data_IF_448221817845
#
_entry.id   IF_448221817845
#
_cell.length_a   1.000
_cell.length_b   1.000
_cell.length_c   1.000
_cell.angle_alpha   90.00
_cell.angle_beta   90.00
_cell.angle_gamma   90.00
#
_symmetry.space_group_name_H-M   'P 1'
#
loop_
_entity.id
_entity.type
_entity.pdbx_description
1 polymer ?
#
# COMPACT_ATOMS: atom_id res chain seq x y z
N UNK A 1 -32.34 10.11 6.13
CA UNK A 1 -31.86 8.80 5.13
C UNK A 1 -30.56 8.29 6.04
N UNK A 2 -30.90 7.11 6.56
CA UNK A 2 -29.43 6.71 6.88
C UNK A 2 -28.19 6.32 6.52
N UNK A 3 -27.08 6.91 6.49
CA UNK A 3 -25.68 6.66 5.18
C UNK A 3 -25.58 5.39 5.24
N UNK A 4 -25.42 5.04 3.88
CA UNK A 4 -25.50 3.72 2.98
C UNK A 4 -24.04 3.07 3.84
N UNK A 5 -24.20 1.70 4.61
CA UNK A 5 -22.76 1.23 5.14
C UNK A 5 -21.97 1.10 3.85
N UNK A 6 -21.06 1.74 3.39
CA UNK A 6 -19.76 1.26 3.09
C UNK A 6 -19.52 -0.18 2.86
N UNK A 7 -19.23 -0.97 1.73
CA UNK A 7 -19.29 -2.20 1.56
C UNK A 7 -17.74 -2.38 1.20
N UNK A 8 -16.98 -3.41 1.63
CA UNK A 8 -15.66 -4.11 1.19
C UNK A 8 -15.46 -3.92 -0.50
N UNK A 9 -14.88 -3.39 -1.18
CA UNK A 9 -14.99 -3.94 -2.68
C UNK A 9 -13.85 -4.62 -2.78
N UNK A 10 -13.58 -5.73 -1.77
CA UNK A 10 -13.21 -6.60 -2.45
C UNK A 10 -13.87 -7.61 -3.21
N UNK A 11 -13.43 -8.71 -4.10
CA UNK A 11 -14.26 -9.02 -4.66
C UNK A 11 -14.61 -10.46 -4.18
N UNK A 12 -16.01 -10.94 -3.66
CA UNK A 12 -16.53 -11.95 -2.68
C UNK A 12 -16.56 -11.40 -1.45
N UNK A 13 -16.16 -10.23 -0.71
CA UNK A 13 -16.56 -10.00 0.89
C UNK A 13 -18.06 -9.42 0.95
N UNK A 14 -18.82 -9.77 1.80
CA UNK A 14 -20.03 -9.23 2.20
C UNK A 14 -19.78 -8.18 3.61
N UNK A 15 -18.23 -8.20 3.83
CA UNK A 15 -18.47 -7.61 4.82
C UNK A 15 -18.36 -5.77 4.75
N UNK A 16 -18.84 -5.22 5.69
CA UNK A 16 -18.66 -3.81 5.80
C UNK A 16 -17.46 -3.14 5.47
N UNK A 17 -17.56 -2.09 4.80
CA UNK A 17 -15.97 -1.27 4.73
C UNK A 17 -15.64 -0.40 6.14
N UNK A 18 -14.63 -0.28 6.47
CA UNK A 18 -14.69 0.79 7.81
C UNK A 18 -14.39 1.63 7.21
N UNK A 19 -14.92 2.87 8.06
CA UNK A 19 -15.25 4.22 7.97
C UNK A 19 -13.78 4.92 8.01
N UNK A 20 -12.51 4.57 8.77
CA UNK A 20 -11.47 5.69 8.98
C UNK A 20 -10.19 4.58 8.34
N UNK A 21 -10.68 3.51 8.62
CA UNK A 21 -9.14 2.73 8.44
C UNK A 21 -9.41 1.55 7.63
N UNK A 22 -10.41 1.85 6.97
CA UNK A 22 -10.81 1.08 5.28
C UNK A 22 -10.46 1.88 3.96
N UNK A 23 -9.79 2.91 4.22
CA UNK A 23 -9.58 3.47 2.88
C UNK A 23 -8.61 3.37 2.52
N UNK A 24 -8.29 2.54 1.23
CA UNK A 24 -6.72 2.54 0.67
C UNK A 24 -6.25 3.64 -0.11
N UNK A 25 -5.57 4.17 0.18
CA UNK A 25 -4.83 5.84 -0.47
C UNK A 25 -4.60 5.50 -1.74
N UNK A 26 -4.18 3.77 -2.32
CA UNK A 26 -3.80 3.88 -3.85
C UNK A 26 -4.87 3.77 -4.84
N UNK A 27 -5.37 2.66 -4.26
CA UNK A 27 -6.36 2.44 -5.36
C UNK A 27 -7.92 3.27 -4.80
N UNK A 28 -8.08 4.22 -3.80
CA UNK A 28 -9.12 4.77 -3.61
C UNK A 28 -10.21 3.56 -3.20
N UNK A 29 -10.14 2.46 -2.92
CA UNK A 29 -11.08 1.51 -2.77
C UNK A 29 -11.23 1.25 -0.93
N UNK A 30 -12.63 1.28 -0.89
CA UNK A 30 -12.85 1.11 0.79
C UNK A 30 -13.18 -0.54 1.31
N UNK A 31 -12.38 -0.74 2.63
CA UNK A 31 -12.37 -2.37 2.83
C UNK A 31 -12.90 -2.74 4.05
N UNK A 32 -13.06 -3.68 4.33
CA UNK A 32 -13.03 -4.07 6.14
C UNK A 32 -12.12 -4.63 6.66
N UNK A 33 -12.22 -4.67 8.07
CA UNK A 33 -10.65 -5.18 8.71
C UNK A 33 -9.92 -6.39 8.25
N UNK A 34 -10.58 -7.04 7.61
CA UNK A 34 -9.31 -7.84 6.84
C UNK A 34 -9.18 -7.34 5.75
N UNK A 35 -9.69 -7.28 4.88
CA UNK A 35 -9.05 -6.60 3.53
C UNK A 35 -8.46 -5.49 3.36
N UNK A 36 -8.12 -4.62 4.69
CA UNK A 36 -7.42 -3.17 4.73
C UNK A 36 -6.37 -3.27 4.52
N UNK A 37 -5.06 -4.40 4.56
CA UNK A 37 -4.08 -3.78 3.84
C UNK A 37 -4.09 -4.15 2.55
N UNK A 38 -2.57 -3.74 1.67
CA UNK A 38 -2.72 -3.51 0.15
C UNK A 38 -2.97 -5.12 -0.16
N UNK A 39 -2.19 -5.85 0.90
CA UNK A 39 -1.66 -7.61 0.11
C UNK A 39 -3.40 -8.54 0.36
N UNK A 40 -3.88 -7.68 1.37
CA UNK A 40 -5.29 -8.85 1.46
C UNK A 40 -6.74 -8.38 0.09
N UNK A 41 -6.92 -7.30 -0.20
CA UNK A 41 -7.72 -6.60 -1.15
C UNK A 41 -6.77 -6.83 -2.74
N UNK A 42 -5.49 -7.27 -2.67
CA UNK A 42 -4.67 -7.29 -3.96
C UNK A 42 -4.13 -5.63 -5.03
N UNK A 43 -4.08 -4.93 -3.84
CA UNK A 43 -4.05 -3.44 -4.23
C UNK A 43 -3.28 -3.49 -5.79
N UNK A 44 -4.50 -2.55 -7.05
CA UNK A 44 -3.70 -2.69 -8.21
C UNK A 44 -2.53 -1.96 -8.00
N UNK A 45 -2.55 -1.15 -6.93
CA UNK A 45 -1.44 -0.06 -6.93
C UNK A 45 -0.32 -0.18 -5.96
N UNK A 46 -0.06 -1.91 -5.45
CA UNK A 46 0.83 -2.20 -4.92
C UNK A 46 2.11 -2.44 -5.60
N UNK A 47 2.06 -2.73 -7.03
CA UNK A 47 3.26 -3.06 -7.56
C UNK A 47 3.99 -1.72 -8.34
N UNK A 48 3.27 -0.69 -8.36
CA UNK A 48 3.38 0.79 -8.32
C UNK A 48 4.38 1.33 -7.33
N UNK A 49 3.46 0.89 -5.75
CA UNK A 49 4.34 1.16 -5.17
C UNK A 49 5.45 0.95 -4.12
N UNK A 50 5.44 -0.73 -4.90
CA UNK A 50 6.69 -1.64 -4.43
C UNK A 50 8.20 -1.08 -5.66
N UNK A 51 7.88 -0.83 -7.03
CA UNK A 51 8.65 -0.03 -7.52
C UNK A 51 9.49 0.91 -7.18
N UNK A 52 8.27 2.26 -6.92
CA UNK A 52 8.98 3.27 -6.47
C UNK A 52 9.77 3.35 -4.88
N UNK A 53 9.36 2.32 -4.22
CA UNK A 53 10.31 1.94 -2.71
C UNK A 53 11.97 1.53 -3.32
N UNK A 54 11.29 0.22 -4.22
CA UNK A 54 12.55 -0.06 -4.35
C UNK A 54 13.68 0.62 -5.20
N UNK A 55 12.91 1.68 -5.97
CA UNK A 55 14.00 3.10 -6.78
C UNK A 55 14.80 3.81 -6.23
N UNK A 56 13.92 4.34 -4.75
CA UNK A 56 14.22 4.87 -3.78
C UNK A 56 15.35 4.20 -2.95
N UNK A 57 15.37 3.37 -2.21
CA UNK A 57 16.19 2.87 -1.68
C UNK A 57 17.32 2.27 -2.24
N UNK A 58 17.08 1.81 -3.58
CA UNK A 58 18.31 1.22 -4.20
C UNK A 58 19.33 3.07 -4.32
N UNK A 59 18.92 4.07 -4.99
CA UNK A 59 19.37 5.14 -4.82
C UNK A 59 19.83 5.66 -3.55
N UNK A 60 19.18 5.36 -2.45
CA UNK A 60 19.85 5.55 -1.15
C UNK A 60 20.87 4.99 -0.98
N UNK A 61 20.88 3.27 -1.15
CA UNK A 61 21.79 2.51 -0.79
C UNK A 61 23.12 2.65 -1.94
N UNK A 62 23.04 3.24 -3.16
CA UNK A 62 23.94 3.71 -3.87
C UNK A 62 25.01 5.02 -3.09
N UNK A 63 24.08 6.24 -2.31
CA UNK A 63 24.33 7.00 -2.21
C UNK A 63 25.25 7.36 -0.80
N UNK A 64 24.73 6.40 -0.04
CA UNK A 64 25.46 5.83 1.20
C UNK A 64 26.30 4.98 1.31
N UNK A 65 26.81 4.04 0.20
CA UNK A 65 27.95 3.31 -0.25
C UNK A 65 28.87 3.60 0.04
N UNK A 66 29.76 3.30 1.44
CA UNK A 66 30.99 3.26 1.81
C UNK A 66 32.07 3.08 0.59
N UNK A 67 32.62 3.77 -0.12
CA UNK A 67 34.07 3.84 -0.75
C UNK A 67 34.83 3.51 -0.02
N UNK A 68 35.82 2.54 -0.47
CA UNK A 68 36.90 2.02 0.15
C UNK A 68 38.26 3.39 -0.48
N UNK A 69 38.63 3.92 0.76
CA UNK A 69 39.76 4.94 0.12
C UNK A 69 40.62 3.57 0.17
N UNK A 70 41.01 4.12 -1.46
CA UNK A 70 42.44 3.26 -1.90
C UNK A 70 43.59 4.27 -1.68
N UNK A 71 44.41 3.94 -0.76
CA UNK A 71 45.67 4.73 -0.46
C UNK A 71 45.63 6.31 0.23
N UNK A 72 46.30 5.83 1.47
CA UNK A 72 47.35 6.80 2.07
C UNK A 72 48.16 6.08 2.36
#
# INVERSE_FOLDING_TARGET
>A
MAPKKNRCNFKECPSAAQRIVGDCGFCRGHFCSKHRLLEDHKCEGLEDCKKQSHERNAAQLESERTQVIKGV
#
